data_IF_050053950849
#
_entry.id   IF_050053950849
#
_cell.length_a   1.000
_cell.length_b   1.000
_cell.length_c   1.000
_cell.angle_alpha   90.00
_cell.angle_beta   90.00
_cell.angle_gamma   90.00
#
_symmetry.space_group_name_H-M   'P 1'
#
loop_
_entity.id
_entity.type
_entity.pdbx_description
1 polymer ?
#
# COMPACT_ATOMS: atom_id res chain seq x y z
N UNK A 1 -1.31 -0.25 12.38
CA UNK A 1 -2.67 0.66 10.59
C UNK A 1 -2.57 2.05 11.46
N UNK A 2 -2.39 2.34 12.47
CA UNK A 2 -2.47 3.95 13.04
C UNK A 2 -0.96 4.78 12.31
N UNK A 3 0.15 4.13 12.93
CA UNK A 3 0.85 4.47 12.36
C UNK A 3 1.48 4.68 10.83
N UNK A 4 1.00 3.56 10.32
CA UNK A 4 1.60 4.23 8.67
C UNK A 4 0.47 5.22 8.14
N UNK A 5 -0.79 5.41 8.68
CA UNK A 5 -1.41 6.18 8.18
C UNK A 5 -0.71 7.86 8.49
N UNK A 6 -0.25 7.72 9.90
CA UNK A 6 0.27 8.79 9.91
C UNK A 6 1.92 9.10 9.14
N UNK A 7 2.57 8.40 9.04
CA UNK A 7 3.96 8.09 7.97
C UNK A 7 2.72 9.08 7.04
N UNK A 8 1.96 8.43 6.07
CA UNK A 8 1.38 8.69 4.88
C UNK A 8 1.17 10.38 5.12
N UNK A 9 0.34 10.74 6.11
CA UNK A 9 0.09 12.07 6.45
C UNK A 9 1.66 13.30 6.36
N UNK A 10 2.22 12.81 7.29
CA UNK A 10 3.62 13.48 7.09
C UNK A 10 3.85 14.08 5.72
N UNK A 11 4.29 12.65 4.94
CA UNK A 11 4.89 12.36 3.92
C UNK A 11 4.07 13.53 2.45
N UNK A 12 2.61 13.58 2.83
CA UNK A 12 1.38 14.15 1.70
C UNK A 12 1.52 15.83 2.10
N UNK A 13 1.58 16.02 3.85
CA UNK A 13 1.11 17.18 4.09
C UNK A 13 -0.32 17.21 4.04
N UNK A 14 -1.06 16.17 3.51
CA UNK A 14 -3.00 16.42 3.54
C UNK A 14 -3.23 16.77 4.75
N UNK A 15 -4.36 17.37 5.06
CA UNK A 15 -4.91 17.81 6.15
C UNK A 15 -6.41 16.59 6.13
N UNK A 16 -6.60 15.35 5.25
CA UNK A 16 -7.73 14.58 5.41
C UNK A 16 -7.60 14.06 6.72
N UNK A 17 -8.87 13.81 7.06
CA UNK A 17 -8.82 13.09 8.47
C UNK A 17 -8.65 11.53 7.82
N UNK A 18 -8.04 10.41 9.32
CA UNK A 18 -7.68 9.48 9.38
C UNK A 18 -9.46 8.79 9.76
N UNK A 19 -10.15 8.06 9.56
CA UNK A 19 -11.43 7.02 9.85
C UNK A 19 -10.84 5.64 10.15
N UNK A 20 -10.99 5.27 11.50
CA UNK A 20 -10.86 3.79 11.70
C UNK A 20 -12.61 3.22 11.42
N UNK A 21 -12.13 1.98 11.00
CA UNK A 21 -13.70 0.85 10.27
C UNK A 21 -13.49 -0.22 11.10
N UNK A 22 -14.17 -0.96 11.69
CA UNK A 22 -14.33 -2.36 11.51
C UNK A 22 -13.19 -3.17 10.56
N UNK A 23 -12.78 -3.92 11.12
CA UNK A 23 -11.87 -5.16 10.52
C UNK A 23 -12.57 -5.95 9.86
N UNK A 24 -11.91 -6.17 8.52
CA UNK A 24 -12.76 -7.44 7.79
C UNK A 24 -12.43 -8.72 8.33
N UNK A 25 -13.70 -9.72 8.08
CA UNK A 25 -13.31 -10.79 9.11
C UNK A 25 -12.14 -11.80 8.26
N UNK A 26 -11.61 -11.30 6.98
CA UNK A 26 -11.24 -12.59 6.35
C UNK A 26 -9.52 -11.88 6.45
N UNK A 27 -9.31 -11.00 6.34
CA UNK A 27 -8.18 -9.87 7.01
C UNK A 27 -7.20 -10.15 7.81
N UNK A 28 -6.04 -11.22 7.72
CA UNK A 28 -4.65 -11.39 8.92
C UNK A 28 -4.83 -10.13 9.19
N UNK A 29 -4.06 -10.07 10.54
CA UNK A 29 -3.83 -9.21 11.83
C UNK A 29 -2.61 -8.70 11.55
N UNK A 30 -1.68 -9.29 10.88
CA UNK A 30 -0.10 -8.90 10.54
C UNK A 30 0.34 -10.24 9.57
N UNK A 31 0.91 -9.69 8.23
CA UNK A 31 1.72 -10.53 7.62
C UNK A 31 2.80 -10.32 7.33
N UNK A 32 3.68 -11.25 8.27
CA UNK A 32 5.34 -11.09 8.48
C UNK A 32 6.02 -12.35 7.63
N UNK A 33 6.26 -12.56 6.51
CA UNK A 33 6.89 -13.50 5.63
C UNK A 33 8.99 -13.74 6.32
N UNK A 34 8.49 -15.19 6.59
CA UNK A 34 9.61 -15.34 6.76
C UNK A 34 10.97 -15.40 5.78
N UNK A 35 11.67 -14.87 5.48
CA UNK A 35 12.85 -14.39 4.34
C UNK A 35 13.97 -15.51 4.67
N UNK A 36 14.25 -16.29 5.68
CA UNK A 36 15.17 -17.15 5.77
C UNK A 36 15.87 -17.96 4.49
N UNK A 37 15.25 -18.16 3.72
CA UNK A 37 15.01 -18.85 2.57
C UNK A 37 15.66 -18.29 1.96
N UNK A 38 15.72 -17.10 1.51
CA UNK A 38 15.36 -16.33 0.31
C UNK A 38 17.14 -15.48 0.55
N UNK A 39 17.20 -15.84 1.71
CA UNK A 39 18.41 -14.67 2.26
C UNK A 39 20.23 -15.88 1.70
N UNK A 40 19.23 -17.26 2.62
CA UNK A 40 20.45 -18.35 2.44
C UNK A 40 20.65 -19.09 1.07
N UNK A 41 19.50 -18.78 0.17
CA UNK A 41 19.85 -19.41 -1.47
C UNK A 41 20.32 -18.60 -2.42
N UNK A 42 19.75 -17.07 -1.60
CA UNK A 42 19.59 -16.11 -3.13
C UNK A 42 20.64 -14.86 -2.69
N UNK A 43 21.15 -14.99 -1.88
CA UNK A 43 21.68 -13.75 -0.68
C UNK A 43 20.59 -12.96 -0.95
N UNK A 44 19.66 -12.79 -1.09
CA UNK A 44 18.77 -11.96 -1.12
C UNK A 44 17.91 -11.08 -0.01
N UNK A 45 18.09 -9.73 0.24
CA UNK A 45 17.08 -9.37 1.32
C UNK A 45 17.01 -7.57 1.12
N UNK A 46 15.99 -7.29 1.75
CA UNK A 46 15.62 -5.93 1.13
C UNK A 46 16.80 -4.73 1.84
N UNK A 47 16.63 -3.97 0.14
CA UNK A 47 17.57 -2.97 0.10
C UNK A 47 17.28 -1.44 0.53
N UNK A 48 15.60 -1.76 -0.09
CA UNK A 48 14.99 -0.32 0.37
C UNK A 48 14.09 -0.28 1.32
N UNK A 49 14.05 0.74 2.52
CA UNK A 49 13.48 0.93 3.43
C UNK A 49 12.38 1.90 3.64
N UNK A 50 11.53 1.29 4.31
CA UNK A 50 10.10 1.39 4.65
C UNK A 50 9.68 3.31 3.88
N UNK A 51 10.77 4.07 4.44
CA UNK A 51 10.51 5.55 4.66
C UNK A 51 11.03 6.14 2.96
N UNK A 52 11.81 5.49 2.51
CA UNK A 52 12.63 5.80 1.27
C UNK A 52 11.46 5.11 -0.22
N UNK A 53 11.10 3.89 0.35
CA UNK A 53 10.13 3.43 -0.70
C UNK A 53 9.04 4.27 -0.69
N UNK A 54 8.39 4.86 0.24
CA UNK A 54 7.08 5.75 0.43
C UNK A 54 7.35 6.43 -0.18
N UNK A 55 8.60 7.41 -0.20
CA UNK A 55 8.80 8.46 -0.77
C UNK A 55 8.62 8.59 -2.16
N UNK A 56 9.51 7.11 -2.69
CA UNK A 56 9.70 7.05 -4.16
C UNK A 56 8.29 7.10 -4.79
N UNK A 57 7.43 5.90 -3.77
CA UNK A 57 5.83 6.13 -4.52
C UNK A 57 5.37 7.24 -4.69
N UNK A 58 5.22 8.16 -3.61
CA UNK A 58 4.77 9.54 -3.41
C UNK A 58 5.24 9.96 -5.02
N UNK A 59 6.43 10.14 -5.04
CA UNK A 59 7.10 10.98 -6.15
C UNK A 59 6.44 10.72 -7.21
N UNK A 60 6.57 8.95 -7.50
CA UNK A 60 6.09 8.72 -8.65
C UNK A 60 4.48 8.48 -8.94
N UNK A 61 3.59 9.01 -8.04
CA UNK A 61 2.38 9.13 -7.85
C UNK A 61 2.28 11.05 -8.48
N UNK A 62 3.30 11.73 -8.22
CA UNK A 62 2.78 13.61 -7.88
C UNK A 62 3.62 13.32 -9.82
N UNK A 63 4.24 12.32 -10.32
CA UNK A 63 5.00 12.67 -11.81
C UNK A 63 3.75 12.10 -12.49
N UNK A 64 2.33 12.19 -12.41
CA UNK A 64 1.61 10.89 -12.93
C UNK A 64 0.51 12.06 -13.73
N UNK A 65 0.38 12.31 -14.55
CA UNK A 65 -0.93 12.97 -15.45
C UNK A 65 -2.65 12.81 -15.23
N UNK A 66 -3.10 13.97 -14.88
CA UNK A 66 -4.58 13.83 -14.16
C UNK A 66 -5.18 12.57 -14.35
N UNK A 67 -5.00 12.40 -15.99
CA UNK A 67 -5.78 11.29 -16.48
C UNK A 67 -5.82 10.13 -16.10
N UNK A 68 -4.24 9.40 -15.44
CA UNK A 68 -3.62 8.43 -15.02
C UNK A 68 -3.91 8.31 -13.82
N UNK A 69 -3.94 9.77 -13.06
CA UNK A 69 -4.58 9.60 -11.44
C UNK A 69 -5.74 8.74 -11.12
N UNK A 70 -6.43 9.53 -12.02
CA UNK A 70 -8.15 9.77 -12.29
C UNK A 70 -8.55 8.58 -13.07
N UNK A 71 -8.18 7.64 -13.59
CA UNK A 71 -8.39 6.67 -14.63
C UNK A 71 -9.31 5.10 -13.54
N UNK A 72 -10.55 5.94 -13.99
CA UNK A 72 -11.40 4.60 -12.97
C UNK A 72 -11.69 3.85 -14.06
N UNK A 73 -10.76 3.06 -14.45
CA UNK A 73 -11.18 1.51 -15.05
C UNK A 73 -11.58 0.59 -13.86
N UNK A 74 -13.04 1.28 -13.41
CA UNK A 74 -13.38 -0.18 -12.29
C UNK A 74 -14.29 -0.77 -13.23
N UNK A 75 -13.37 -2.44 -12.97
CA UNK A 75 -14.43 -3.45 -13.16
C UNK A 75 -15.37 -3.45 -12.53
N UNK A 76 -16.37 -3.20 -12.95
CA UNK A 76 -17.53 -3.15 -12.23
C UNK A 76 -17.90 -4.56 -12.06
N UNK A 77 -18.08 -5.03 -11.08
CA UNK A 77 -18.11 -6.40 -10.42
C UNK A 77 -19.89 -6.77 -9.86
N UNK A 78 -20.92 -6.05 -10.42
CA UNK A 78 -21.99 -5.83 -10.22
C UNK A 78 -22.66 -6.91 -11.06
N UNK A 79 -22.00 -7.06 -11.85
CA UNK A 79 -22.05 -9.00 -12.47
C UNK A 79 -21.69 -9.82 -12.22
N UNK A 80 -20.73 -9.85 -10.94
CA UNK A 80 -20.03 -11.14 -10.97
C UNK A 80 -20.70 -12.23 -9.73
N UNK A 81 -21.80 -12.32 -9.97
CA UNK A 81 -22.83 -13.89 -9.56
C UNK A 81 -21.96 -14.85 -8.94
N UNK A 82 -21.40 -14.69 -7.63
CA UNK A 82 -21.09 -15.86 -7.15
C UNK A 82 -21.76 -17.33 -6.95
N UNK A 83 -21.46 -18.49 -8.01
CA UNK A 83 -22.17 -19.44 -8.09
C UNK A 83 -21.59 -20.29 -6.53
#
# INVERSE_FOLDING_TARGET
>A
IGEFAEEIIKLTGTSQKVIYQPRPVDDPMQRKPDITKAKELLDWQPEVLRAEGLKKTYEWFQSLPEEKLYRKEHRDFADFRRK
#
